data_IF_510208313197
#
_entry.id   IF_510208313197
#
_cell.length_a   1.000
_cell.length_b   1.000
_cell.length_c   1.000
_cell.angle_alpha   90.00
_cell.angle_beta   90.00
_cell.angle_gamma   90.00
#
_symmetry.space_group_name_H-M   'P 1'
#
loop_
_entity.id
_entity.type
_entity.pdbx_description
1 polymer ?
#
# COMPACT_ATOMS: atom_id res chain seq x y z
N UNK A 1 16.26 26.51 -13.76
CA UNK A 1 15.01 25.81 -14.08
C UNK A 1 15.61 24.32 -13.78
N UNK A 2 15.36 24.03 -12.43
CA UNK A 2 15.77 22.28 -11.86
C UNK A 2 14.41 21.56 -12.58
N UNK A 3 14.97 20.69 -13.51
CA UNK A 3 14.36 19.44 -13.52
C UNK A 3 14.21 18.59 -12.33
N UNK A 4 12.94 18.51 -11.63
CA UNK A 4 12.74 17.81 -10.85
C UNK A 4 12.20 16.10 -11.57
N UNK A 5 13.53 15.35 -11.18
CA UNK A 5 12.70 13.88 -11.99
C UNK A 5 11.93 13.31 -10.89
N UNK A 6 10.35 13.23 -11.23
CA UNK A 6 10.02 12.01 -10.46
C UNK A 6 10.82 10.72 -10.58
N UNK A 7 11.14 9.79 -9.49
CA UNK A 7 11.09 8.94 -9.38
C UNK A 7 9.82 8.08 -9.63
N UNK A 8 9.36 7.28 -11.03
CA UNK A 8 8.69 6.92 -11.55
C UNK A 8 8.21 5.19 -10.69
N UNK A 9 7.00 5.46 -10.11
CA UNK A 9 6.91 3.93 -9.48
C UNK A 9 7.07 2.85 -9.98
N UNK A 10 8.08 2.52 -9.43
CA UNK A 10 8.06 0.46 -10.33
C UNK A 10 7.37 -0.17 -9.79
N UNK A 11 6.40 -0.96 -10.67
CA UNK A 11 5.72 -1.99 -10.31
C UNK A 11 6.23 -2.91 -9.71
N UNK A 12 5.60 -3.87 -9.01
CA UNK A 12 6.15 -5.34 -7.98
C UNK A 12 6.87 -6.03 -9.56
N UNK A 13 6.50 -6.24 -10.48
CA UNK A 13 6.67 -6.91 -11.51
C UNK A 13 8.02 -6.14 -12.11
N UNK A 14 8.70 -5.15 -12.12
CA UNK A 14 9.94 -4.49 -13.22
C UNK A 14 10.58 -4.66 -11.78
N UNK A 15 9.89 -4.36 -10.63
CA UNK A 15 10.98 -4.86 -9.54
C UNK A 15 11.32 -6.08 -9.20
N UNK A 16 11.23 -7.24 -9.33
CA UNK A 16 11.36 -8.61 -9.66
C UNK A 16 12.27 -9.04 -10.72
N UNK A 17 11.64 -8.59 -11.95
CA UNK A 17 12.31 -8.51 -12.86
C UNK A 17 14.10 -8.18 -12.86
N UNK A 18 13.78 -6.90 -12.15
CA UNK A 18 15.84 -5.90 -12.36
C UNK A 18 16.02 -6.89 -11.25
N UNK A 19 15.25 -7.43 -10.15
CA UNK A 19 16.48 -8.31 -9.21
C UNK A 19 17.08 -9.61 -10.14
N UNK A 20 16.17 -10.04 -10.72
CA UNK A 20 16.77 -11.47 -11.14
C UNK A 20 17.55 -10.83 -12.16
N UNK A 21 17.50 -9.48 -12.99
CA UNK A 21 18.23 -9.70 -14.11
C UNK A 21 20.06 -9.18 -13.36
N UNK A 22 19.53 -8.74 -12.32
CA UNK A 22 20.97 -8.61 -11.62
C UNK A 22 21.67 -9.91 -10.82
N UNK A 23 20.62 -10.67 -10.92
CA UNK A 23 21.36 -11.90 -9.89
C UNK A 23 21.90 -13.01 -11.46
N UNK A 24 21.54 -12.76 -12.12
CA UNK A 24 21.80 -13.33 -13.55
C UNK A 24 22.47 -12.27 -14.82
N UNK A 25 23.87 -11.97 -14.64
CA UNK A 25 24.00 -11.10 -15.59
C UNK A 25 24.37 -11.69 -17.00
N UNK A 26 24.35 -12.65 -17.41
CA UNK A 26 24.63 -13.92 -18.30
C UNK A 26 23.09 -13.47 -18.98
N UNK A 27 21.91 -13.31 -18.47
CA UNK A 27 20.70 -12.96 -18.75
C UNK A 27 20.45 -11.73 -19.41
N UNK A 28 22.06 -10.45 -19.28
CA UNK A 28 22.26 -9.44 -19.99
C UNK A 28 22.43 -9.34 -21.25
N UNK A 29 23.36 -10.65 -21.70
CA UNK A 29 23.96 -10.14 -22.87
C UNK A 29 22.76 -11.08 -24.36
N UNK A 30 22.19 -10.68 -25.16
CA UNK A 30 22.31 -11.14 -26.17
C UNK A 30 21.44 -9.87 -27.42
N UNK A 31 21.79 -10.16 -28.22
CA UNK A 31 21.14 -9.43 -29.44
C UNK A 31 19.98 -10.00 -29.59
N UNK A 32 18.99 -10.66 -28.88
CA UNK A 32 17.94 -11.68 -29.25
C UNK A 32 17.21 -11.35 -28.08
N UNK A 33 15.92 -11.31 -28.34
CA UNK A 33 15.01 -11.42 -26.73
C UNK A 33 15.13 -11.85 -25.91
N UNK A 34 15.25 -11.33 -24.71
CA UNK A 34 15.91 -12.39 -23.22
C UNK A 34 14.77 -13.45 -22.98
N UNK A 35 14.90 -14.49 -23.24
CA UNK A 35 14.19 -15.73 -23.00
C UNK A 35 14.43 -15.52 -21.60
N UNK A 36 12.74 -14.88 -20.68
CA UNK A 36 13.02 -15.70 -19.14
C UNK A 36 12.82 -16.87 -18.94
N UNK A 37 13.49 -17.03 -18.05
CA UNK A 37 13.58 -18.76 -17.38
C UNK A 37 11.97 -18.99 -17.15
N UNK A 38 11.69 -20.59 -17.27
CA UNK A 38 10.30 -20.30 -17.14
C UNK A 38 10.05 -20.46 -15.94
N UNK A 39 10.80 -21.09 -15.17
CA UNK A 39 10.66 -21.37 -13.83
C UNK A 39 10.66 -19.97 -12.94
N UNK A 40 11.31 -19.09 -13.06
CA UNK A 40 11.24 -17.88 -12.67
C UNK A 40 9.63 -17.06 -12.98
N UNK A 41 9.71 -17.30 -14.13
CA UNK A 41 8.55 -16.67 -14.90
C UNK A 41 6.88 -17.32 -13.84
N UNK A 42 7.05 -18.70 -13.21
CA UNK A 42 6.09 -19.20 -13.17
C UNK A 42 5.98 -18.70 -11.77
N UNK A 43 7.43 -19.32 -11.02
CA UNK A 43 7.69 -18.77 -9.05
C UNK A 43 7.01 -16.76 -9.44
N UNK A 44 7.94 -16.31 -10.05
CA UNK A 44 7.18 -14.79 -9.79
C UNK A 44 5.68 -14.49 -10.60
N UNK A 45 5.22 -15.33 -11.07
CA UNK A 45 3.80 -15.35 -11.37
C UNK A 45 2.57 -15.59 -10.12
N UNK A 46 3.02 -16.55 -9.51
CA UNK A 46 2.55 -17.23 -8.21
C UNK A 46 2.48 -16.07 -7.38
N UNK A 47 3.94 -15.84 -6.91
CA UNK A 47 4.06 -14.84 -6.16
C UNK A 47 2.97 -13.55 -6.27
N UNK A 48 3.17 -12.94 -7.56
CA UNK A 48 2.24 -11.55 -7.38
C UNK A 48 0.70 -12.19 -7.55
N UNK A 49 0.03 -13.15 -7.73
CA UNK A 49 -1.20 -13.38 -7.83
C UNK A 49 -1.47 -13.73 -6.09
N UNK A 50 -0.47 -14.13 -5.42
CA UNK A 50 -0.57 -14.41 -4.11
C UNK A 50 -0.61 -12.48 -3.28
N UNK A 51 0.14 -12.26 -4.02
CA UNK A 51 -0.16 -10.30 -2.91
C UNK A 51 -0.91 -9.58 -3.43
N UNK A 52 -1.79 -9.82 -4.79
CA UNK A 52 -3.09 -9.22 -4.99
C UNK A 52 -3.90 -10.16 -4.48
N UNK A 53 -4.19 -11.28 -4.50
CA UNK A 53 -5.59 -11.90 -4.10
C UNK A 53 -5.57 -11.48 -2.03
N UNK A 54 -3.83 -11.68 -1.67
CA UNK A 54 -4.14 -12.08 -0.51
C UNK A 54 -4.54 -10.81 0.25
N UNK A 55 -4.26 -9.51 -0.55
CA UNK A 55 -3.92 -9.04 0.08
C UNK A 55 -5.34 -7.78 0.08
N UNK A 56 -5.87 -7.94 -1.09
CA UNK A 56 -7.27 -7.55 -1.53
C UNK A 56 -8.72 -8.14 -1.02
N UNK A 57 -8.98 -9.80 -0.82
CA UNK A 57 -10.01 -10.02 -0.17
C UNK A 57 -10.19 -9.67 0.81
N UNK A 58 -9.54 -9.99 1.62
CA UNK A 58 -8.88 -10.00 3.29
C UNK A 58 -8.94 -8.04 4.02
N UNK A 59 -8.64 -7.42 3.29
CA UNK A 59 -8.83 -6.00 3.49
C UNK A 59 -9.72 -5.60 3.12
N UNK A 60 -10.63 -6.02 1.90
CA UNK A 60 -11.59 -5.20 1.76
C UNK A 60 -13.05 -6.12 2.39
N UNK A 61 -13.20 -7.26 2.71
CA UNK A 61 -13.61 -8.03 3.81
C UNK A 61 -13.67 -7.29 5.13
N UNK A 62 -12.80 -6.69 5.79
CA UNK A 62 -12.24 -6.27 6.97
C UNK A 62 -13.06 -5.05 7.09
N UNK A 63 -12.33 -3.98 6.00
CA UNK A 63 -13.16 -2.87 6.19
C UNK A 63 -14.58 -2.80 5.70
N UNK A 64 -15.23 -3.67 5.20
CA UNK A 64 -16.52 -4.11 5.01
C UNK A 64 -17.24 -4.37 6.55
N UNK A 65 -16.32 -5.42 7.32
CA UNK A 65 -17.23 -5.52 8.39
C UNK A 65 -16.71 -4.42 9.23
N UNK A 66 -15.86 -3.58 9.52
CA UNK A 66 -15.61 -2.41 10.13
C UNK A 66 -16.76 -1.39 10.18
N UNK A 67 -17.18 -0.89 9.10
CA UNK A 67 -18.04 -0.04 8.25
C UNK A 67 -19.50 -0.72 8.82
N UNK A 68 -19.76 -1.82 8.85
CA UNK A 68 -20.55 -2.89 9.44
C UNK A 68 -21.16 -2.39 10.70
N UNK A 69 -20.08 -2.74 11.60
CA UNK A 69 -19.81 -2.94 12.92
C UNK A 69 -20.51 -1.21 13.18
N UNK A 70 -19.86 -0.41 12.28
CA UNK A 70 -20.02 1.43 12.90
C UNK A 70 -21.55 1.69 12.46
N UNK A 71 -21.82 1.38 11.55
CA UNK A 71 -23.32 1.40 11.42
C UNK A 71 -24.54 0.67 12.09
N UNK A 72 -24.29 -0.13 13.16
CA UNK A 72 -24.57 -0.68 14.00
C UNK A 72 -24.37 -0.09 15.46
N UNK A 73 -23.25 0.46 15.55
CA UNK A 73 -22.80 1.08 17.06
C UNK A 73 -22.74 2.63 16.78
N UNK A 74 -24.02 3.43 16.38
CA UNK A 74 -23.64 4.96 16.34
C UNK A 74 -23.22 5.85 17.41
N UNK A 75 -23.23 5.45 18.67
CA UNK A 75 -21.99 6.06 19.20
C UNK A 75 -20.53 5.94 19.21
N UNK A 76 -20.08 4.69 18.42
CA UNK A 76 -18.84 4.26 18.84
C UNK A 76 -18.35 5.24 17.48
N UNK A 77 -19.33 5.25 16.39
CA UNK A 77 -18.94 6.01 15.14
C UNK A 77 -18.82 7.58 15.41
N UNK A 78 -19.33 8.15 16.64
CA UNK A 78 -19.66 9.40 17.09
C UNK A 78 -18.27 9.72 17.85
N UNK A 79 -17.83 8.53 18.61
CA UNK A 79 -16.63 9.01 19.54
C UNK A 79 -15.30 8.57 18.20
N UNK A 80 -15.40 8.04 17.12
CA UNK A 80 -14.35 7.99 15.99
C UNK A 80 -14.22 9.18 15.59
N UNK A 81 -15.04 9.87 14.99
CA UNK A 81 -15.04 10.79 14.40
C UNK A 81 -14.70 12.11 15.28
N UNK A 82 -15.33 12.24 16.59
CA UNK A 82 -14.93 13.35 17.47
C UNK A 82 -13.52 13.47 17.27
N UNK A 83 -12.69 12.14 17.76
CA UNK A 83 -11.20 11.77 18.44
C UNK A 83 -10.36 12.36 16.78
N UNK A 84 -10.78 11.77 15.35
CA UNK A 84 -10.69 11.99 14.16
C UNK A 84 -10.15 14.17 13.79
N UNK A 85 -11.39 14.56 14.28
CA UNK A 85 -11.68 16.09 14.21
C UNK A 85 -10.88 16.82 15.42
N UNK A 86 -10.41 15.80 16.39
CA UNK A 86 -9.47 16.55 17.75
C UNK A 86 -8.28 16.41 17.23
N UNK A 87 -7.78 15.13 16.16
CA UNK A 87 -6.84 14.76 16.00
C UNK A 87 -6.22 15.67 14.76
N UNK A 88 -7.18 15.65 13.33
CA UNK A 88 -6.57 16.40 12.42
C UNK A 88 -7.12 17.47 11.96
N UNK A 89 -8.42 17.70 12.66
CA UNK A 89 -9.06 18.89 12.66
C UNK A 89 -10.44 18.54 11.68
N UNK A 90 -11.50 19.26 11.62
CA UNK A 90 -13.02 18.71 10.65
C UNK A 90 -12.00 18.78 9.29
N UNK A 91 -11.32 19.90 8.95
CA UNK A 91 -10.70 20.17 7.31
C UNK A 91 -10.19 18.40 6.47
N UNK A 92 -10.76 17.88 6.03
CA UNK A 92 -10.34 16.38 5.54
C UNK A 92 -9.47 16.81 3.95
N UNK A 93 -9.50 18.21 3.62
CA UNK A 93 -8.34 18.64 2.53
C UNK A 93 -6.92 18.69 3.54
N UNK A 94 -6.96 19.05 4.75
CA UNK A 94 -5.44 19.42 5.07
C UNK A 94 -4.77 18.17 5.47
N UNK A 95 -6.13 17.24 6.14
CA UNK A 95 -5.76 15.79 6.99
C UNK A 95 -4.41 15.15 6.25
N UNK A 96 -4.30 14.80 4.99
CA UNK A 96 -3.00 14.43 4.65
C UNK A 96 -1.90 14.61 4.41
N UNK A 97 -1.71 16.23 4.17
CA UNK A 97 -0.69 17.10 4.04
C UNK A 97 0.07 17.07 5.66
N UNK A 98 -1.35 17.34 6.62
CA UNK A 98 -0.62 16.73 8.04
C UNK A 98 -0.52 15.28 8.15
N UNK A 99 -0.97 14.84 7.60
CA UNK A 99 -0.33 12.66 7.92
C UNK A 99 1.34 12.80 7.59
N UNK A 100 1.55 13.46 6.47
CA UNK A 100 2.72 13.37 6.05
C UNK A 100 3.92 14.24 6.89
N UNK A 101 3.50 15.63 7.15
CA UNK A 101 4.13 16.36 7.97
C UNK A 101 4.54 15.66 9.45
N UNK A 102 3.18 15.12 9.86
CA UNK A 102 3.36 14.69 11.06
C UNK A 102 3.08 13.11 11.86
N UNK A 103 3.81 11.65 11.01
CA UNK A 103 3.03 10.82 11.24
C UNK A 103 2.54 10.65 12.69
N UNK A 104 3.63 11.08 13.55
CA UNK A 104 3.31 10.37 15.40
C UNK A 104 1.91 11.05 15.78
N UNK A 105 0.85 11.73 14.48
CA UNK A 105 -0.40 12.15 15.33
C UNK A 105 -1.35 10.98 15.40
N UNK A 106 -1.08 9.84 14.66
CA UNK A 106 -1.68 8.58 14.41
C UNK A 106 -1.94 8.06 16.50
N UNK A 107 -0.89 8.25 16.92
CA UNK A 107 -0.29 7.89 17.84
C UNK A 107 -1.64 8.24 19.11
N UNK A 108 -2.00 9.44 18.77
CA UNK A 108 -3.48 9.79 19.38
C UNK A 108 -4.77 9.39 19.00
N UNK A 109 -4.88 8.89 18.14
CA UNK A 109 -6.03 7.88 17.67
C UNK A 109 -6.37 6.64 17.85
N UNK A 110 -6.78 6.72 19.94
CA UNK A 110 -6.12 5.65 20.55
C UNK A 110 -8.23 4.90 20.81
N UNK A 111 -8.91 5.37 20.08
CA UNK A 111 -10.32 4.76 19.92
C UNK A 111 -10.13 4.24 18.79
N UNK A 112 -9.25 5.04 17.05
CA UNK A 112 -9.63 3.74 16.48
C UNK A 112 -8.47 2.97 16.64
N UNK A 113 -7.34 3.12 17.15
CA UNK A 113 -6.34 2.01 17.33
C UNK A 113 -6.54 1.07 17.98
N UNK A 114 -7.17 1.06 19.02
CA UNK A 114 -8.00 -0.20 20.10
C UNK A 114 -6.75 -0.20 21.00
N UNK A 115 -6.36 0.76 21.73
CA UNK A 115 -5.06 0.37 22.61
C UNK A 115 -5.65 0.46 24.12
#
# INVERSE_FOLDING_TARGET
MQHTQRSRAKSVIALALEAYLADHPEAKQLNAAPQLDDHFSDYATYQIRLFLFAGNDTTSSTIVYVYHMLSKHPDALDQVRQEHNRVFGPDLSTTASLLKATPALLNQCRVSLAR
#
